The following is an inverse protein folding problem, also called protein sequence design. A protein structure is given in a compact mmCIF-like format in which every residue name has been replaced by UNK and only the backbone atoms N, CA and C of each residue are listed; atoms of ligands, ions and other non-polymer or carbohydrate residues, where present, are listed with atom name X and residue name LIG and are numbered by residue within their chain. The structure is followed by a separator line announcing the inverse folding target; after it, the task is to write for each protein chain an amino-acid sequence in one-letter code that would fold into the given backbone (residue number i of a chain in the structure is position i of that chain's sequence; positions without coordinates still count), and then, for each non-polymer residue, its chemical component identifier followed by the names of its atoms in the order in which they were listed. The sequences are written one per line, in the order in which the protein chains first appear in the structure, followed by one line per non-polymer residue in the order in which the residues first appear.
data_IF_482798271248
#
_entry.id   IF_482798271248
#
_cell.length_a   1.000
_cell.length_b   1.000
_cell.length_c   1.000
_cell.angle_alpha   90.00
_cell.angle_beta   90.00
_cell.angle_gamma   90.00
#
_symmetry.space_group_name_H-M   'P 1'
#
loop_
_entity.id
_entity.type
_entity.pdbx_description
1 polymer ?
#
# COMPACT_ATOMS: atom_id res chain seq x y z
N UNK A 1 2.27 31.56 13.69
CA UNK A 1 0.77 31.48 13.04
C UNK A 1 0.65 30.37 11.57
N UNK A 2 1.41 30.81 11.16
CA UNK A 2 1.97 30.40 9.95
C UNK A 2 2.29 28.99 9.25
N UNK A 3 3.02 28.28 10.01
CA UNK A 3 3.42 26.63 9.99
C UNK A 3 2.57 25.74 10.22
N UNK A 4 1.02 25.94 10.41
CA UNK A 4 0.30 24.59 10.79
C UNK A 4 0.01 23.85 9.22
N UNK A 5 -0.76 24.57 8.41
CA UNK A 5 -0.84 24.59 7.09
C UNK A 5 -0.06 23.95 6.33
N UNK A 6 0.90 24.65 6.38
CA UNK A 6 1.80 24.34 5.20
C UNK A 6 2.20 22.78 5.05
N UNK A 7 2.45 22.19 5.47
CA UNK A 7 2.60 20.49 5.42
C UNK A 7 0.97 20.06 4.57
N UNK A 8 0.04 20.46 5.16
CA UNK A 8 -1.34 19.91 4.40
C UNK A 8 -1.22 20.37 2.68
N UNK A 9 -0.63 21.76 2.81
CA UNK A 9 -1.15 22.22 1.10
C UNK A 9 0.07 22.08 0.25
N UNK A 10 1.62 21.84 0.43
CA UNK A 10 1.91 20.62 0.10
C UNK A 10 1.61 19.22 -0.51
N UNK A 11 0.89 18.54 0.40
CA UNK A 11 0.34 17.36 0.52
C UNK A 11 -1.08 17.42 -0.73
N UNK A 12 -1.69 18.74 -0.73
CA UNK A 12 -2.42 19.37 -1.86
C UNK A 12 -1.89 19.34 -3.34
N UNK A 13 -0.98 20.08 -3.12
CA UNK A 13 -0.42 20.27 -4.83
C UNK A 13 0.58 18.73 -5.04
N UNK A 14 0.77 18.23 -4.56
CA UNK A 14 1.60 16.93 -4.99
C UNK A 14 0.19 16.08 -5.20
N UNK A 15 -0.75 16.28 -4.82
CA UNK A 15 -2.21 15.22 -5.15
C UNK A 15 -2.20 14.50 -6.94
N UNK A 16 -2.48 13.19 -7.21
CA UNK A 16 -2.57 12.73 -8.31
C UNK A 16 -4.36 12.91 -8.26
N UNK A 17 -4.21 13.92 -9.11
CA UNK A 17 -5.97 14.49 -9.13
C UNK A 17 -6.90 12.91 -9.99
N UNK A 18 -6.25 12.27 -10.93
CA UNK A 18 -6.72 10.84 -11.80
C UNK A 18 -6.21 9.87 -11.40
N UNK A 19 -7.60 8.70 -10.88
CA UNK A 19 -6.58 7.34 -10.37
C UNK A 19 -7.09 6.57 -11.74
N UNK A 20 -6.46 5.66 -11.63
CA UNK A 20 -6.04 4.62 -12.60
C UNK A 20 -6.95 3.64 -12.03
N UNK A 21 -7.69 3.26 -12.36
CA UNK A 21 -8.40 1.65 -11.40
C UNK A 21 -8.53 0.57 -12.35
N UNK A 22 -7.99 -0.24 -11.27
CA UNK A 22 -8.54 -1.91 -12.45
C UNK A 22 -9.82 -2.22 -11.82
N UNK A 23 -9.65 -4.12 -12.44
CA UNK A 23 -10.79 -4.82 -11.49
C UNK A 23 -10.26 -6.13 -11.84
N UNK A 24 -10.80 -6.60 -10.62
CA UNK A 24 -10.30 -8.15 -10.74
C UNK A 24 -10.92 -9.54 -11.72
N UNK A 25 -10.61 -9.90 -12.17
CA UNK A 25 -10.87 -10.37 -13.30
C UNK A 25 -11.40 -12.38 -12.94
N UNK A 26 -10.52 -12.84 -12.24
CA UNK A 26 -10.23 -14.13 -11.75
C UNK A 26 -9.59 -14.45 -10.20
N UNK A 27 -10.05 -15.02 -9.48
CA UNK A 27 -9.51 -15.52 -8.23
C UNK A 27 -9.12 -16.82 -7.95
N UNK A 28 -7.45 -17.16 -7.86
CA UNK A 28 -7.32 -18.74 -7.36
C UNK A 28 -7.01 -18.92 -6.43
N UNK A 29 -7.52 -19.04 -5.54
CA UNK A 29 -6.99 -19.68 -4.09
C UNK A 29 -6.54 -18.14 -3.51
N UNK A 30 -5.46 -17.77 -2.69
CA UNK A 30 -5.05 -16.64 -2.59
C UNK A 30 -4.23 -15.41 -3.74
N UNK A 31 -4.57 -15.92 -4.85
CA UNK A 31 -4.05 -14.90 -5.74
C UNK A 31 -5.44 -14.66 -6.44
N UNK A 32 -4.83 -13.22 -6.71
CA UNK A 32 -6.30 -12.68 -7.57
C UNK A 32 -5.32 -11.87 -8.98
N UNK A 33 -5.78 -11.96 -9.79
CA UNK A 33 -5.58 -11.26 -11.23
C UNK A 33 -6.48 -10.47 -11.69
N UNK A 34 -6.00 -9.03 -11.43
CA UNK A 34 -6.78 -7.96 -12.35
C UNK A 34 -6.64 -7.21 -13.47
N UNK A 35 -7.49 -6.58 -14.57
CA UNK A 35 -7.07 -6.05 -15.35
C UNK A 35 -7.00 -4.99 -14.87
N UNK A 36 -5.60 -4.23 -15.09
CA UNK A 36 -5.17 -3.06 -14.46
C UNK A 36 -5.03 -2.78 -12.83
N UNK A 37 -4.93 -2.01 -11.84
CA UNK A 37 -4.46 -0.76 -12.70
C UNK A 37 -3.11 -0.55 -13.29
N UNK A 38 -2.58 0.22 -13.74
CA UNK A 38 -1.20 0.47 -13.93
C UNK A 38 -0.09 0.60 -12.64
N UNK A 39 1.15 -0.18 -12.64
CA UNK A 39 1.30 -0.67 -11.41
C UNK A 39 2.63 -1.32 -11.47
N UNK A 40 3.69 -0.94 -10.42
CA UNK A 40 4.87 -2.40 -10.91
C UNK A 40 4.90 -3.29 -9.93
N UNK A 41 6.20 -3.91 -10.30
CA UNK A 41 5.98 -5.67 -9.39
C UNK A 41 6.68 -4.63 -8.10
N UNK A 42 6.14 -4.84 -6.59
CA UNK A 42 6.24 -4.80 -5.60
C UNK A 42 5.32 -3.49 -5.06
N UNK A 43 4.36 -3.21 -5.46
CA UNK A 43 3.79 -2.52 -5.48
C UNK A 43 2.61 -2.53 -4.79
N UNK A 44 1.63 -1.61 -3.99
CA UNK A 44 1.43 -2.19 -2.73
C UNK A 44 -0.03 -2.06 -3.45
N UNK A 45 -1.69 -2.83 -3.75
CA UNK A 45 -2.45 -1.96 -4.35
C UNK A 45 -3.40 -2.66 -3.04
N UNK A 46 -5.02 -1.50 -3.42
CA UNK A 46 -6.08 -1.76 -2.47
C UNK A 46 -7.00 -2.59 -3.32
N UNK A 47 -7.91 -3.66 -3.32
CA UNK A 47 -8.95 -4.32 -3.36
C UNK A 47 -10.27 -3.94 -2.18
N UNK A 48 -11.45 -3.53 -3.07
CA UNK A 48 -12.29 -3.30 -2.44
C UNK A 48 -12.91 -4.74 -2.22
N UNK A 49 -13.67 -5.12 -1.32
CA UNK A 49 -14.59 -6.06 -0.82
C UNK A 49 -15.63 -5.96 -0.40
N UNK A 50 -16.54 -6.49 0.15
CA UNK A 50 -17.95 -6.84 0.20
C UNK A 50 -17.78 -5.59 1.77
N UNK A 51 -18.94 -5.33 2.05
CA UNK A 51 -19.05 -4.05 2.95
C UNK A 51 -17.94 -3.21 2.95
N UNK A 52 -17.66 -2.39 1.96
CA UNK A 52 -16.70 -1.48 2.05
C UNK A 52 -15.73 -1.29 2.69
N UNK A 53 -15.26 -2.48 2.68
CA UNK A 53 -13.87 -2.70 3.31
C UNK A 53 -12.91 -2.78 2.08
N UNK A 54 -11.38 -2.48 2.40
CA UNK A 54 -10.66 -2.50 1.81
C UNK A 54 -9.19 -3.60 1.79
N UNK A 55 -8.73 -4.39 1.36
CA UNK A 55 -7.47 -5.42 1.60
C UNK A 55 -6.53 -4.84 1.21
N UNK A 56 -5.20 -4.95 1.73
CA UNK A 56 -4.07 -4.73 0.74
C UNK A 56 -3.74 -5.64 0.55
N UNK A 57 -2.92 -5.53 -0.97
CA UNK A 57 -2.40 -6.73 -1.49
C UNK A 57 -0.78 -6.23 -2.66
N UNK A 58 -0.18 -6.95 -3.27
CA UNK A 58 1.07 -6.44 -3.56
C UNK A 58 0.92 -7.06 -4.64
N UNK A 59 1.60 -6.55 -5.92
CA UNK A 59 1.35 -7.21 -6.99
C UNK A 59 2.75 -8.21 -6.89
N UNK A 60 2.82 -8.70 -7.42
CA UNK A 60 3.59 -10.31 -7.57
C UNK A 60 4.22 -10.02 -9.22
N UNK A 61 3.52 -9.64 -9.82
CA UNK A 61 3.73 -9.95 -11.60
C UNK A 61 2.78 -9.73 -12.76
N UNK A 62 2.90 -10.09 -13.79
CA UNK A 62 1.76 -9.88 -14.94
C UNK A 62 1.76 -11.24 -15.64
N UNK A 63 0.67 -11.31 -16.10
CA UNK A 63 0.25 -12.57 -17.82
C UNK A 63 -0.35 -12.16 -18.13
N UNK A 64 0.00 -12.01 -19.31
CA UNK A 64 -0.44 -11.02 -19.98
C UNK A 64 -1.17 -9.88 -19.64
N UNK A 65 -2.25 -9.19 -19.68
CA UNK A 65 -3.02 -8.59 -19.38
C UNK A 65 -3.50 -8.33 -18.62
N UNK A 66 -2.87 -8.98 -17.40
CA UNK A 66 -3.26 -8.89 -16.15
C UNK A 66 -2.23 -8.87 -15.23
N UNK A 67 -2.47 -8.11 -14.24
CA UNK A 67 -1.87 -7.98 -13.31
C UNK A 67 -1.92 -8.91 -11.85
N UNK A 68 -1.03 -10.02 -11.21
CA UNK A 68 -1.35 -10.74 -10.51
C UNK A 68 -0.46 -9.98 -9.03
N UNK A 69 -2.06 -10.24 -8.47
CA UNK A 69 -1.96 -9.81 -6.98
C UNK A 69 -1.98 -11.03 -5.86
N UNK A 70 -0.98 -10.54 -4.45
CA UNK A 70 -1.29 -11.35 -3.27
C UNK A 70 -1.77 -10.37 -2.44
N UNK A 71 -3.10 -10.99 -1.40
CA UNK A 71 -3.89 -9.98 -0.68
C UNK A 71 -2.70 -10.30 0.71
N UNK A 72 -2.30 -9.29 1.76
CA UNK A 72 -1.71 -8.88 3.07
C UNK A 72 -2.87 -10.22 3.94
N UNK A 73 -3.94 -9.77 4.05
CA UNK A 73 -4.88 -9.91 4.86
C UNK A 73 -6.20 -10.66 4.56
N UNK A 74 -7.15 -11.19 5.21
CA UNK A 74 -8.04 -10.82 5.04
C UNK A 74 -9.21 -11.02 3.67
N UNK A 75 -8.74 -12.21 3.22
CA UNK A 75 -9.10 -13.03 1.71
C UNK A 75 -10.74 -12.87 1.51
N UNK A 76 -11.23 -13.06 2.51
CA UNK A 76 -13.03 -13.22 2.67
C UNK A 76 -13.90 -11.78 2.34
N UNK A 77 -14.49 -12.28 1.03
CA UNK A 77 -15.21 -11.04 0.21
C UNK A 77 -15.00 -10.08 -1.00
N UNK A 78 -13.52 -10.60 -1.32
CA UNK A 78 -13.23 -10.25 -2.81
C UNK A 78 -13.91 -10.67 -3.70
N UNK A 79 -14.29 -10.73 -4.99
CA UNK A 79 -15.16 -10.98 -5.74
C UNK A 79 -14.47 -10.45 -7.05
N UNK A 80 -15.31 -11.05 -8.23
CA UNK A 80 -14.86 -10.24 -9.69
C UNK A 80 -15.23 -9.16 -10.03
N UNK A 81 -15.07 -8.76 -10.51
CA UNK A 81 -15.37 -6.78 -10.27
C UNK A 81 -14.80 -6.25 -9.88
N UNK A 82 -14.53 -6.69 -8.48
CA UNK A 82 -14.25 -5.66 -7.17
C UNK A 82 -13.13 -4.53 -8.36
N UNK A 83 -13.20 -3.14 -7.39
CA UNK A 83 -12.11 -2.47 -7.99
C UNK A 83 -10.98 -2.65 -7.27
N UNK A 84 -9.85 -2.70 -7.72
CA UNK A 84 -8.18 -2.46 -7.52
C UNK A 84 -7.88 -1.04 -7.73
N UNK A 85 -7.08 -0.16 -6.66
CA UNK A 85 -6.27 0.84 -6.46
C UNK A 85 -4.78 0.67 -6.32
N UNK A 86 -4.15 0.79 -7.25
CA UNK A 86 -3.08 1.40 -7.03
C UNK A 86 -2.54 2.65 -6.18
N UNK A 87 -1.09 2.11 -5.20
CA UNK A 87 -0.81 3.40 -4.50
C UNK A 87 0.11 4.08 -4.78
N UNK A 88 0.67 3.54 -6.36
CA UNK A 88 1.78 3.89 -6.73
C UNK A 88 3.22 3.85 -5.71
N UNK A 89 3.25 2.59 -5.07
CA UNK A 89 4.57 2.49 -3.80
C UNK A 89 4.26 1.13 -3.25
N UNK A 90 5.76 0.72 -3.39
CA UNK A 90 5.94 -0.34 -2.02
C UNK A 90 5.24 -0.30 -0.99
N UNK A 91 5.78 -1.17 -0.22
CA UNK A 91 5.54 -1.12 0.97
C UNK A 91 6.84 -0.39 2.29
N UNK A 92 6.23 0.63 2.86
CA UNK A 92 6.44 1.70 3.77
C UNK A 92 6.34 1.60 4.75
N UNK A 93 7.15 2.15 5.59
CA UNK A 93 7.48 1.47 7.19
C UNK A 93 7.73 3.02 7.73
N UNK A 94 7.05 3.50 8.99
CA UNK A 94 7.64 4.80 9.31
C UNK A 94 8.95 4.51 10.43
N UNK A 95 10.06 4.94 9.63
CA UNK A 95 11.22 5.03 10.18
C UNK A 95 12.09 5.95 10.76
N UNK A 96 11.01 6.54 12.46
CA UNK A 96 11.79 7.41 13.18
C UNK A 96 11.58 6.57 14.75
N UNK A 97 11.87 7.43 15.75
CA UNK A 97 12.71 7.09 16.87
C UNK A 97 11.22 6.99 17.75
N UNK A 98 10.11 7.10 17.13
CA UNK A 98 8.87 6.59 17.76
C UNK A 98 8.01 5.31 17.52
N UNK A 99 9.25 4.27 16.66
CA UNK A 99 9.02 2.78 16.70
C UNK A 99 9.55 2.40 17.82
N UNK A 100 10.51 2.92 18.78
CA UNK A 100 11.04 2.29 20.25
C UNK A 100 9.89 2.05 21.27
N UNK A 101 9.87 1.02 21.70
CA UNK A 101 9.16 0.52 22.30
C UNK A 101 7.53 0.45 22.22
N UNK A 102 7.12 0.48 21.04
CA UNK A 102 6.01 0.21 19.96
C UNK A 102 5.78 -1.48 20.19
N UNK A 103 4.30 -1.98 19.73
CA UNK A 103 4.24 -3.04 18.69
C UNK A 103 3.56 -2.79 17.52
N UNK A 104 3.93 -3.60 15.98
CA UNK A 104 3.64 -3.36 15.11
C UNK A 104 3.62 -4.45 14.48
N UNK A 105 2.49 -4.83 13.19
CA UNK A 105 2.28 -5.76 12.33
C UNK A 105 3.66 -5.26 11.11
N UNK A 106 3.54 -6.53 10.31
CA UNK A 106 4.53 -6.57 9.02
C UNK A 106 3.74 -5.29 8.01
N UNK A 107 2.88 -4.67 8.29
CA UNK A 107 2.54 -3.53 7.29
C UNK A 107 2.98 -2.34 7.65
N UNK A 108 3.76 -2.26 9.03
CA UNK A 108 4.26 -1.41 9.89
C UNK A 108 3.14 -0.55 10.86
N UNK A 109 2.03 -1.32 10.96
CA UNK A 109 1.15 -0.51 11.41
C UNK A 109 1.11 -0.74 13.13
N UNK A 110 0.66 -0.04 14.28
CA UNK A 110 0.74 -0.20 15.26
C UNK A 110 -0.50 -1.24 15.36
N UNK A 111 -0.28 -2.58 16.46
CA UNK A 111 -0.83 -3.06 16.98
C UNK A 111 -1.10 -3.25 19.15
N UNK A 112 -0.30 -2.11 19.47
CA UNK A 112 -0.14 -2.12 20.95
C UNK A 112 -1.20 -0.98 21.12
N UNK A 113 -2.09 -0.70 20.95
CA UNK A 113 -3.42 0.49 20.97
C UNK A 113 -2.82 1.87 21.74
N UNK A 114 -1.62 2.03 20.93
CA UNK A 114 -0.93 3.50 21.92
C UNK A 114 -1.02 4.38 20.52
N UNK A 115 -1.91 4.24 19.80
CA UNK A 115 -2.13 5.06 18.29
C UNK A 115 -1.40 5.07 17.42
N UNK A 116 -1.43 5.79 16.48
CA UNK A 116 -0.55 6.35 15.36
C UNK A 116 0.31 6.49 15.63
N UNK A 117 1.48 7.27 14.57
CA UNK A 117 2.94 7.66 14.67
C UNK A 117 2.33 9.09 14.24
N UNK A 118 3.03 10.03 15.50
CA UNK A 118 2.73 11.68 14.91
C UNK A 118 3.20 12.37 13.49
N UNK A 119 5.16 11.72 13.36
CA UNK A 119 5.99 11.72 12.83
C UNK A 119 5.51 10.78 10.98
N UNK A 120 5.85 11.55 10.41
CA UNK A 120 5.43 11.59 8.56
C UNK A 120 6.65 10.50 7.89
N UNK A 121 7.47 9.96 8.95
CA UNK A 121 8.98 9.56 8.12
C UNK A 121 8.60 8.15 7.74
N UNK A 122 7.84 8.18 7.03
CA UNK A 122 7.80 6.85 6.06
C UNK A 122 8.88 6.97 5.18
N UNK A 123 8.92 5.66 4.83
CA UNK A 123 10.19 4.90 3.88
C UNK A 123 9.77 3.83 3.56
N UNK A 124 10.04 3.53 2.20
CA UNK A 124 10.12 2.27 1.51
C UNK A 124 10.56 0.86 1.82
N UNK A 125 10.78 0.10 2.48
CA UNK A 125 11.57 -1.00 2.35
C UNK A 125 12.31 -1.11 1.26
N UNK A 126 13.06 -0.54 0.23
CA UNK A 126 14.26 -0.96 -0.50
C UNK A 126 15.22 -1.29 0.04
N UNK A 127 16.02 -2.13 0.07
CA UNK A 127 17.16 -2.54 0.56
C UNK A 127 18.26 -2.21 -0.82
N UNK A 128 18.61 -0.93 -0.83
CA UNK A 128 19.77 -0.37 -1.19
C UNK A 128 21.07 -1.46 -0.72
N UNK A 129 22.19 -1.85 -1.70
CA UNK A 129 23.02 -2.47 -1.30
C UNK A 129 24.36 -1.49 -0.58
N UNK A 130 24.18 -1.48 1.03
CA UNK A 130 24.76 -0.28 1.75
C UNK A 130 26.83 -1.08 0.78
N UNK A 131 27.21 0.38 0.56
CA UNK A 131 28.70 0.05 -0.12
C UNK A 131 29.65 0.31 1.41
N UNK A 132 29.89 -1.35 1.26
CA UNK A 132 31.04 -1.40 2.13
C UNK A 132 32.22 -0.43 2.77
N UNK A 133 32.56 0.39 1.47
CA UNK A 133 33.83 1.44 1.35
C UNK A 133 33.50 2.86 1.40
N UNK A 134 32.14 3.17 1.81
CA UNK A 134 31.59 4.63 1.94
C UNK A 134 31.27 4.22 3.32
#
# INVERSE_FOLDING_TARGET
MSNFFENYLRQVDDIETVSFVGRVQKIKGLLVESLGPQCAIGDLCLIDQRNDKKVCAEVLGFNGPYVSLMAYEGFSGIEVGNKVYSLNKGLEINLSDELLGRVIDSLGRPIDNKGSFLNNSYKELIFEKINPIN
#
